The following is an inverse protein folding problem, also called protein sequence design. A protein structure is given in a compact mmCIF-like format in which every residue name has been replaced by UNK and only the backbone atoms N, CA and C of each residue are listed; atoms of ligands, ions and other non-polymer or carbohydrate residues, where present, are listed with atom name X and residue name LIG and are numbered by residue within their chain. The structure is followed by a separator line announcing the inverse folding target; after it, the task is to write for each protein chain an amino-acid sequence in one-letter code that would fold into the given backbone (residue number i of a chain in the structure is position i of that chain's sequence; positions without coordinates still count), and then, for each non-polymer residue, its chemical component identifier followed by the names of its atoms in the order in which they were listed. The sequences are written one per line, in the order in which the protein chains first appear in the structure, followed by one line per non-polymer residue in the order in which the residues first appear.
data_IF_193928623735
#
_entry.id   IF_193928623735
#
_cell.length_a   1.000
_cell.length_b   1.000
_cell.length_c   1.000
_cell.angle_alpha   90.00
_cell.angle_beta   90.00
_cell.angle_gamma   90.00
#
_symmetry.space_group_name_H-M   'P 1'
#
loop_
_entity.id
_entity.type
_entity.pdbx_description
1 polymer ?
#
# COMPACT_ATOMS: atom_id res chain seq x y z
N UNK A 1 14.19 1.19 26.95
CA UNK A 1 13.19 1.21 26.25
C UNK A 1 13.31 -0.04 25.25
N UNK A 2 12.60 -1.04 24.64
CA UNK A 2 12.43 -1.76 23.56
C UNK A 2 11.94 -0.60 22.40
N UNK A 3 13.20 -0.61 21.35
CA UNK A 3 12.75 0.02 20.47
C UNK A 3 10.92 -0.88 19.85
N UNK A 4 10.07 0.20 19.51
CA UNK A 4 8.60 -0.35 19.12
C UNK A 4 9.26 -0.65 17.69
N UNK A 5 8.74 -1.80 17.22
CA UNK A 5 9.01 -2.20 15.77
C UNK A 5 7.94 -1.35 15.10
N UNK A 6 8.00 -0.89 13.44
CA UNK A 6 7.17 -0.04 12.85
C UNK A 6 6.10 -1.15 12.34
N UNK A 7 4.55 -0.79 13.07
CA UNK A 7 3.33 -1.78 12.20
C UNK A 7 3.95 -0.79 11.12
N UNK A 8 3.78 -2.20 9.54
CA UNK A 8 3.65 -1.74 8.22
C UNK A 8 2.19 -2.57 7.65
N UNK A 9 1.45 -1.48 7.08
CA UNK A 9 0.08 -2.29 6.52
C UNK A 9 0.38 -2.46 5.27
N UNK A 10 -0.05 -3.61 4.92
CA UNK A 10 0.69 -3.99 3.17
C UNK A 10 -0.81 -4.50 2.62
N UNK A 11 -1.49 -3.74 1.44
CA UNK A 11 -2.57 -3.95 0.66
C UNK A 11 -1.88 -4.88 -0.28
N UNK A 12 -2.68 -5.69 -0.79
CA UNK A 12 -2.69 -7.31 -1.54
C UNK A 12 -2.50 -6.63 -3.00
N UNK A 13 -3.26 -5.31 -3.24
CA UNK A 13 -3.34 -4.65 -4.80
C UNK A 13 -4.46 -5.60 -5.32
N UNK A 14 -4.26 -5.62 -6.80
CA UNK A 14 -5.05 -6.30 -7.66
C UNK A 14 -4.75 -8.06 -7.47
N UNK A 15 -5.83 -8.66 -6.78
CA UNK A 15 -5.87 -10.22 -6.15
C UNK A 15 -5.44 -11.32 -7.70
N UNK A 16 -5.68 -10.52 -9.11
CA UNK A 16 -5.53 -11.42 -10.60
C UNK A 16 -3.96 -10.64 -10.84
N UNK A 17 -3.64 -10.03 -9.85
CA UNK A 17 -2.23 -9.35 -10.43
C UNK A 17 -0.56 -10.29 -10.02
N UNK A 18 -0.05 -9.90 -9.51
CA UNK A 18 1.60 -9.89 -8.93
C UNK A 18 1.82 -9.47 -7.40
N UNK A 19 0.72 -8.93 -6.99
CA UNK A 19 0.54 -8.17 -5.82
C UNK A 19 0.81 -9.92 -4.06
N UNK A 20 -0.03 -10.51 -4.37
CA UNK A 20 0.40 -11.70 -3.77
C UNK A 20 2.02 -12.40 -3.55
N UNK A 21 2.38 -11.84 -5.25
CA UNK A 21 3.31 -12.98 -5.31
C UNK A 21 4.55 -12.65 -4.89
N UNK A 22 4.68 -10.81 -4.78
CA UNK A 22 5.52 -10.33 -4.45
C UNK A 22 5.62 -10.26 -2.91
N UNK A 23 4.32 -10.18 -2.28
CA UNK A 23 4.16 -10.36 -0.82
C UNK A 23 4.60 -11.39 -0.07
N UNK A 24 4.32 -12.71 -1.11
CA UNK A 24 4.45 -14.05 -0.31
C UNK A 24 5.81 -14.24 -0.72
N UNK A 25 6.50 -13.63 -1.50
CA UNK A 25 8.08 -14.06 -2.07
C UNK A 25 8.86 -13.41 -0.76
N UNK A 26 8.72 -12.10 -0.86
CA UNK A 26 8.91 -11.06 0.38
C UNK A 26 8.71 -11.69 2.19
N UNK A 27 7.86 -12.28 2.27
CA UNK A 27 7.93 -12.89 3.09
C UNK A 27 8.02 -14.73 3.41
N UNK A 28 8.65 -15.57 2.45
CA UNK A 28 8.90 -16.51 2.88
C UNK A 28 10.35 -16.42 3.62
N UNK A 29 10.98 -15.34 3.50
CA UNK A 29 12.65 -15.11 4.11
C UNK A 29 11.79 -14.80 5.67
N UNK A 30 11.96 -15.67 6.53
CA UNK A 30 11.51 -14.96 8.25
C UNK A 30 12.18 -13.87 8.83
N UNK A 31 13.05 -13.37 8.22
CA UNK A 31 14.16 -12.22 8.73
C UNK A 31 13.29 -11.21 8.41
N UNK A 32 12.42 -10.78 7.52
CA UNK A 32 11.71 -9.74 7.28
C UNK A 32 10.40 -9.26 8.11
N UNK A 33 10.03 -10.30 8.76
CA UNK A 33 9.26 -10.22 9.74
C UNK A 33 10.17 -9.82 11.37
N UNK A 34 11.36 -9.82 11.36
CA UNK A 34 12.09 -8.83 12.55
C UNK A 34 12.60 -7.11 12.23
N UNK A 35 12.16 -7.01 11.12
CA UNK A 35 12.65 -5.53 10.54
C UNK A 35 11.16 -4.70 10.96
N UNK A 36 10.30 -5.38 11.01
CA UNK A 36 8.79 -4.71 11.20
C UNK A 36 7.51 -5.69 11.64
N UNK A 37 6.79 -5.16 12.25
CA UNK A 37 4.88 -5.98 12.28
C UNK A 37 4.41 -5.60 10.99
N UNK A 38 4.59 -6.78 10.29
CA UNK A 38 3.63 -6.41 8.52
C UNK A 38 2.69 -7.17 9.18
N UNK A 39 1.52 -6.33 8.27
CA UNK A 39 0.01 -6.57 8.80
C UNK A 39 -0.57 -6.55 7.17
N UNK A 40 -0.93 -7.76 6.77
CA UNK A 40 -1.46 -7.91 5.23
C UNK A 40 -3.14 -7.52 5.25
N UNK A 41 -3.13 -6.60 4.54
CA UNK A 41 -4.69 -6.51 4.11
C UNK A 41 -5.36 -7.16 3.10
N UNK A 42 -6.12 -7.95 2.87
CA UNK A 42 -6.47 -9.21 2.37
C UNK A 42 -7.26 -9.99 2.40
N UNK A 43 -6.82 -11.68 1.91
CA UNK A 43 -7.17 -12.87 2.27
C UNK A 43 -6.36 -13.67 2.63
N UNK A 44 -6.56 -14.19 3.46
CA UNK A 44 -5.60 -15.64 3.72
C UNK A 44 -5.94 -16.78 2.92
N UNK A 45 -7.44 -17.00 2.13
CA UNK A 45 -7.66 -18.11 1.30
C UNK A 45 -6.98 -17.51 0.24
N UNK A 46 -6.60 -16.40 -0.60
CA UNK A 46 -6.14 -15.93 -1.74
C UNK A 46 -4.95 -15.88 -1.75
N UNK A 47 -4.22 -15.52 -0.36
CA UNK A 47 -2.98 -15.93 -0.25
C UNK A 47 -2.77 -17.32 -0.54
N UNK A 48 -3.39 -17.93 -0.18
CA UNK A 48 -3.03 -19.60 0.43
C UNK A 48 -3.55 -19.84 -1.67
N UNK A 49 -4.04 -19.28 -1.89
CA UNK A 49 -4.27 -19.78 -3.62
C UNK A 49 -3.19 -19.91 -4.27
N UNK A 50 -2.46 -18.66 -4.20
CA UNK A 50 -1.31 -17.91 -4.67
C UNK A 50 -0.27 -18.75 -4.09
N UNK A 51 -0.24 -18.75 -3.54
CA UNK A 51 0.81 -20.29 -2.87
C UNK A 51 0.97 -21.14 -3.60
N UNK A 52 -0.12 -21.60 -3.41
CA UNK A 52 0.05 -22.71 -4.34
C UNK A 52 0.18 -23.05 -5.28
N UNK A 53 -0.06 -21.99 -5.87
CA UNK A 53 0.01 -21.76 -7.60
C UNK A 53 1.31 -21.04 -7.87
N UNK A 54 1.62 -20.62 -6.71
CA UNK A 54 3.41 -20.52 -7.38
C UNK A 54 4.64 -21.29 -6.79
N UNK A 55 3.74 -22.36 -5.85
CA UNK A 55 4.41 -23.50 -5.46
C UNK A 55 5.41 -23.05 -4.33
N UNK A 56 5.25 -21.74 -3.76
CA UNK A 56 5.61 -21.51 -2.51
C UNK A 56 5.81 -22.60 -1.39
N UNK A 57 6.66 -22.31 -1.00
CA UNK A 57 6.84 -23.36 0.94
C UNK A 57 5.77 -22.40 1.53
N UNK A 58 5.09 -23.20 3.04
CA UNK A 58 4.25 -22.76 3.52
C UNK A 58 4.69 -21.28 4.46
N UNK A 59 4.08 -20.66 4.25
CA UNK A 59 4.12 -19.13 5.55
C UNK A 59 3.04 -19.27 6.15
N UNK A 60 3.73 -19.10 7.65
CA UNK A 60 2.79 -18.91 8.69
C UNK A 60 2.23 -17.71 8.83
N UNK A 61 1.23 -17.60 8.56
CA UNK A 61 0.31 -16.42 8.87
C UNK A 61 -0.52 -16.30 9.61
N UNK A 62 -0.27 -15.48 10.54
CA UNK A 62 -0.91 -15.01 11.78
C UNK A 62 -2.45 -14.35 11.50
N UNK A 63 -3.53 -15.04 11.49
CA UNK A 63 -4.68 -14.48 11.31
C UNK A 63 -5.37 -13.98 12.26
N UNK A 64 -5.61 -12.17 12.27
CA UNK A 64 -5.70 -11.35 13.14
C UNK A 64 -7.39 -10.42 12.45
N UNK A 65 -7.95 -10.47 13.84
CA UNK A 65 -9.43 -9.59 13.08
C UNK A 65 -8.99 -8.16 13.13
N UNK A 66 -8.41 -7.52 14.43
CA UNK A 66 -7.57 -5.99 14.70
C UNK A 66 -6.39 -5.74 14.29
N UNK A 67 -5.59 -4.59 13.68
CA UNK A 67 -4.28 -4.52 13.57
C UNK A 67 -4.05 -4.42 14.76
N UNK A 68 -4.37 -4.48 15.70
CA UNK A 68 -3.99 -4.01 17.35
C UNK A 68 -3.36 -5.18 18.31
N UNK A 69 -3.95 -6.50 17.60
CA UNK A 69 -3.56 -7.75 17.68
C UNK A 69 -2.50 -8.29 17.26
N UNK A 70 -1.96 -7.34 16.26
CA UNK A 70 -0.46 -8.13 15.49
C UNK A 70 0.58 -7.99 16.59
N UNK A 71 0.90 -9.47 15.87
CA UNK A 71 2.14 -10.09 16.64
C UNK A 71 3.29 -10.03 16.03
N UNK A 72 4.38 -9.30 16.95
CA UNK A 72 5.48 -9.17 16.62
C UNK A 72 6.27 -10.33 16.04
N UNK A 73 7.37 -10.18 15.21
CA UNK A 73 8.07 -11.55 14.38
C UNK A 73 7.09 -12.53 13.71
N UNK A 74 6.21 -12.01 13.37
CA UNK A 74 4.97 -12.41 12.99
C UNK A 74 4.46 -11.76 11.26
N UNK A 75 4.32 -12.67 10.81
CA UNK A 75 3.31 -12.10 9.15
C UNK A 75 1.90 -12.24 10.01
N UNK A 76 1.47 -11.02 9.95
CA UNK A 76 0.16 -10.97 10.21
C UNK A 76 -0.95 -10.29 9.15
N UNK A 77 -2.18 -11.14 8.97
CA UNK A 77 -3.16 -10.80 7.68
C UNK A 77 -4.49 -10.38 8.34
N UNK A 78 -5.19 -9.69 7.77
CA UNK A 78 -6.76 -9.40 8.13
C UNK A 78 -7.25 -9.68 6.89
N UNK A 79 -8.34 -10.78 7.26
CA UNK A 79 -8.94 -10.92 6.11
C UNK A 79 -10.24 -9.52 6.39
N UNK A 80 -10.12 -8.75 4.84
CA UNK A 80 -11.09 -7.99 4.55
C UNK A 80 -11.85 -8.08 2.91
N UNK A 81 -11.44 -9.27 2.45
CA UNK A 81 -12.16 -9.61 1.53
C UNK A 81 -13.15 -10.58 1.27
N UNK A 82 -14.05 -11.07 0.88
CA UNK A 82 -14.78 -11.94 1.12
C UNK A 82 -14.74 -13.37 0.50
N UNK A 83 -14.63 -14.56 0.85
CA UNK A 83 -13.85 -15.39 1.33
C UNK A 83 -14.26 -16.74 0.25
N UNK A 84 -15.29 -15.80 -0.47
CA UNK A 84 -15.76 -16.77 -2.43
C UNK A 84 -15.36 -15.86 -3.41
N UNK A 85 -14.60 -14.86 -2.74
CA UNK A 85 -13.77 -14.24 -3.95
C UNK A 85 -13.00 -14.97 -5.21
N UNK A 86 -13.45 -14.85 -6.38
CA UNK A 86 -12.83 -15.77 -7.47
C UNK A 86 -11.60 -15.17 -7.45
N UNK A 87 -10.47 -15.92 -7.98
CA UNK A 87 -9.20 -15.22 -8.55
C UNK A 87 -9.37 -16.29 -10.08
N UNK A 88 -8.96 -14.79 -11.04
CA UNK A 88 -9.02 -15.17 -12.56
C UNK A 88 -7.81 -14.68 -12.75
N UNK A 89 -6.39 -15.32 -12.49
CA UNK A 89 -4.99 -14.42 -13.40
C UNK A 89 -4.95 -14.36 -14.02
N UNK A 90 -4.55 -12.98 -14.36
CA UNK A 90 -3.98 -11.89 -15.51
C UNK A 90 -5.20 -11.77 -16.24
N UNK A 91 -6.65 -11.52 -15.65
CA UNK A 91 -7.80 -10.93 -15.85
C UNK A 91 -7.94 -9.66 -15.22
N UNK A 92 -8.78 -8.71 -16.16
CA UNK A 92 -9.09 -7.74 -15.09
C UNK A 92 -10.42 -7.70 -15.32
N UNK A 93 -10.81 -7.75 -13.80
CA UNK A 93 -12.49 -7.85 -13.26
C UNK A 93 -13.05 -7.13 -12.23
N UNK A 94 -13.95 -6.56 -12.53
CA UNK A 94 -14.66 -5.22 -11.56
C UNK A 94 -14.37 -6.23 -9.78
N UNK A 95 -14.62 -7.56 -9.45
CA UNK A 95 -14.42 -8.52 -8.32
C UNK A 95 -13.03 -8.28 -8.10
N UNK A 96 -11.89 -8.04 -8.77
CA UNK A 96 -10.54 -7.86 -8.33
C UNK A 96 -10.47 -6.39 -8.11
N UNK A 97 -10.86 -5.48 -8.56
CA UNK A 97 -10.98 -4.19 -8.39
C UNK A 97 -11.64 -3.70 -6.66
N UNK A 98 -12.78 -3.98 -6.76
CA UNK A 98 -13.60 -3.94 -5.05
C UNK A 98 -12.63 -4.83 -4.40
N UNK A 99 -12.18 -5.64 -4.83
CA UNK A 99 -10.98 -6.67 -2.99
C UNK A 99 -9.88 -5.63 -2.98
N UNK A 100 -9.21 -4.70 -4.05
CA UNK A 100 -8.34 -4.22 -4.12
C UNK A 100 -8.84 -2.80 -3.48
N UNK A 101 -9.42 -2.08 -3.85
CA UNK A 101 -10.51 -1.16 -3.07
C UNK A 101 -10.91 -0.86 -1.70
N UNK A 102 -11.42 -2.47 -1.04
CA UNK A 102 -11.64 -2.71 0.38
C UNK A 102 -10.62 -2.92 0.96
N UNK A 103 -9.75 -3.82 0.26
CA UNK A 103 -8.35 -3.82 1.39
C UNK A 103 -7.56 -2.22 1.99
N UNK A 104 -7.03 -1.34 0.33
CA UNK A 104 -6.48 -0.42 0.58
C UNK A 104 -7.59 0.76 1.60
N UNK A 105 -8.86 0.68 1.43
CA UNK A 105 -9.95 1.58 2.68
C UNK A 105 -9.77 0.83 4.15
N UNK A 106 -9.38 -0.36 4.19
CA UNK A 106 -9.56 -0.99 5.58
C UNK A 106 -8.06 -0.36 6.02
N UNK A 107 -7.00 -0.63 5.75
CA UNK A 107 -5.76 -0.47 5.76
C UNK A 107 -5.73 1.62 6.09
N UNK A 108 -6.38 1.92 5.13
CA UNK A 108 -5.99 3.27 5.34
C UNK A 108 -7.21 3.89 6.60
N UNK A 109 -8.36 3.02 6.64
CA UNK A 109 -9.19 3.54 8.43
C UNK A 109 -8.23 3.14 9.55
N UNK A 110 -7.22 1.79 9.24
CA UNK A 110 -6.43 1.70 10.90
C UNK A 110 -5.08 2.93 10.65
N UNK A 111 -4.64 2.97 9.65
CA UNK A 111 -3.47 4.30 9.49
C UNK A 111 -4.27 5.98 10.07
N UNK A 112 -5.62 5.99 9.60
CA UNK A 112 -5.93 6.95 10.03
C UNK A 112 -6.04 7.34 11.76
N UNK A 113 -6.46 5.96 12.55
CA UNK A 113 -6.41 5.69 14.00
C UNK A 113 -5.40 5.50 14.65
N UNK A 114 -3.93 5.31 13.61
CA UNK A 114 -3.02 5.26 14.26
C UNK A 114 -2.15 4.52 14.55
N UNK A 115 -3.08 2.88 14.74
CA UNK A 115 -2.98 1.82 14.65
C UNK A 115 -1.55 0.87 13.40
N UNK A 116 -1.54 1.52 12.91
CA UNK A 116 -0.28 1.33 11.44
C UNK A 116 0.48 2.83 11.33
N UNK A 117 1.55 2.07 10.99
CA UNK A 117 2.67 3.69 11.32
C UNK A 117 2.74 3.76 9.90
N UNK A 118 2.99 3.07 8.92
CA UNK A 118 2.91 3.35 7.65
C UNK A 118 2.47 2.35 6.18
N UNK A 119 1.93 2.81 5.44
CA UNK A 119 1.41 1.77 4.60
C UNK A 119 2.24 1.70 3.04
N UNK A 120 2.12 0.11 2.93
CA UNK A 120 2.71 -0.67 1.28
C UNK A 120 2.08 -0.72 1.05
N UNK A 121 2.06 -0.48 -0.57
CA UNK A 121 0.87 -0.58 -1.25
C UNK A 121 1.24 -1.77 -2.59
N UNK A 122 0.55 -2.55 -3.29
CA UNK A 122 0.83 -4.04 -3.97
C UNK A 122 0.44 -2.69 -5.22
N UNK A 123 0.47 -3.63 -6.39
CA UNK A 123 -0.06 -2.77 -7.64
C UNK A 123 -1.36 -3.01 -7.70
N UNK A 124 -2.09 -2.11 -8.23
CA UNK A 124 -3.79 -2.40 -8.45
C UNK A 124 -3.98 -1.71 -10.03
N UNK A 125 -4.79 -2.55 -10.81
CA UNK A 125 -5.25 -2.45 -11.74
C UNK A 125 -5.72 -1.02 -11.69
N UNK A 126 -5.45 0.13 -12.39
CA UNK A 126 -6.06 1.26 -12.40
C UNK A 126 -7.43 0.90 -13.41
N UNK A 127 -7.89 0.40 -14.06
CA UNK A 127 -9.16 0.41 -14.88
C UNK A 127 -9.82 -0.02 -13.66
N UNK A 128 -10.06 -1.70 -13.01
CA UNK A 128 -10.86 -2.46 -12.37
C UNK A 128 -11.19 -2.03 -11.24
N UNK A 129 -10.66 -1.29 -10.85
CA UNK A 129 -10.17 -0.54 -9.35
C UNK A 129 -11.46 1.01 -9.20
N UNK A 130 -11.38 1.13 -10.51
CA UNK A 130 -12.61 2.29 -10.54
C UNK A 130 -14.36 1.89 -10.20
N UNK A 131 -14.82 2.88 -9.48
CA UNK A 131 -15.88 2.65 -8.98
C UNK A 131 -16.62 3.74 -8.04
N UNK A 132 -17.65 3.67 -8.02
CA UNK A 132 -18.62 4.96 -7.26
C UNK A 132 -17.57 5.60 -6.29
N UNK A 133 -16.98 4.69 -5.06
CA UNK A 133 -16.44 5.30 -4.31
C UNK A 133 -14.61 5.77 -4.49
N UNK A 134 -13.96 4.97 -5.66
CA UNK A 134 -12.37 5.20 -6.20
C UNK A 134 -12.52 5.81 -7.61
N UNK A 135 -12.81 7.27 -7.76
CA UNK A 135 -12.54 8.19 -8.48
C UNK A 135 -11.06 8.46 -9.24
N UNK A 136 -10.09 7.89 -8.68
CA UNK A 136 -8.71 8.42 -8.29
C UNK A 136 -7.39 7.82 -9.70
N UNK A 137 -7.06 8.22 -10.18
CA UNK A 137 -5.78 8.00 -11.23
C UNK A 137 -5.30 6.95 -10.35
N UNK A 138 -4.65 6.95 -8.93
CA UNK A 138 -4.03 5.73 -8.37
C UNK A 138 -4.12 6.17 -7.22
N UNK A 139 -3.50 5.31 -6.46
CA UNK A 139 -2.71 5.20 -4.76
C UNK A 139 -2.79 7.03 -4.18
N UNK A 140 -1.94 7.53 -4.88
CA UNK A 140 -0.73 8.93 -4.20
C UNK A 140 -2.10 9.78 -4.05
N UNK A 141 -3.03 9.88 -5.31
CA UNK A 141 -4.61 10.74 -5.03
C UNK A 141 -5.43 10.67 -4.51
N UNK A 142 -5.43 9.49 -3.86
CA UNK A 142 -6.43 8.33 -3.39
C UNK A 142 -6.18 9.06 -1.37
N UNK A 143 -4.81 8.77 -1.45
CA UNK A 143 -3.90 8.70 -0.19
C UNK A 143 -4.34 10.57 0.48
N UNK A 144 -3.60 11.17 -0.96
CA UNK A 144 -3.62 12.47 -1.05
C UNK A 144 -5.05 13.16 -0.24
N UNK A 145 -6.52 12.61 -0.70
CA UNK A 145 -7.13 13.13 -0.30
C UNK A 145 -8.10 12.36 1.04
N UNK A 146 -7.47 11.17 1.42
CA UNK A 146 -7.27 10.92 2.98
C UNK A 146 -6.72 10.88 4.11
N UNK A 147 -5.61 11.64 4.14
CA UNK A 147 -4.36 12.63 4.90
C UNK A 147 -4.37 14.04 4.84
N UNK A 148 -5.16 14.41 3.23
CA UNK A 148 -4.88 15.73 3.37
C UNK A 148 -5.61 16.58 4.00
N UNK A 149 -5.24 18.03 3.17
CA UNK A 149 -6.19 18.71 3.85
C UNK A 149 -5.87 20.58 3.09
N UNK A 150 -6.66 21.08 3.92
CA UNK A 150 -6.07 22.30 2.67
C UNK A 150 -5.15 22.76 2.46
N UNK A 151 -4.21 22.48 3.44
CA UNK A 151 -2.92 22.80 3.49
C UNK A 151 -1.73 21.91 3.35
N UNK A 152 -2.05 20.08 2.98
CA UNK A 152 -1.48 18.78 3.23
C UNK A 152 -1.70 18.24 2.16
N UNK A 153 -0.36 18.82 0.79
CA UNK A 153 -0.54 18.22 -0.68
C UNK A 153 0.49 16.90 -0.25
N UNK A 154 0.20 15.52 -1.28
CA UNK A 154 1.20 14.83 -1.18
C UNK A 154 2.70 15.30 -1.98
N UNK A 155 3.77 14.73 -1.28
CA UNK A 155 5.31 14.66 -1.86
C UNK A 155 5.67 13.28 -2.38
N UNK A 156 5.75 13.52 -3.64
CA UNK A 156 6.66 12.21 -4.20
C UNK A 156 8.26 12.13 -3.69
N UNK A 157 8.66 11.05 -3.30
CA UNK A 157 10.63 11.50 -2.79
C UNK A 157 10.22 9.70 -3.35
N UNK A 158 11.56 9.92 -4.40
CA UNK A 158 12.19 8.77 -4.57
C UNK A 158 13.15 8.67 -3.82
N UNK A 159 14.02 7.65 -3.42
CA UNK A 159 15.08 6.79 -2.48
C UNK A 159 15.43 5.80 -2.80
N UNK A 160 17.07 6.48 -2.89
CA UNK A 160 17.74 4.92 -3.15
C UNK A 160 19.15 5.00 -2.17
N UNK A 161 19.62 4.21 -1.04
CA UNK A 161 20.80 4.92 -0.18
C UNK A 161 20.87 5.93 0.84
N UNK A 162 21.12 6.99 0.27
CA UNK A 162 21.09 8.47 1.08
C UNK A 162 20.48 9.36 0.01
N UNK A 163 20.48 8.94 -1.00
CA UNK A 163 19.80 9.96 -2.02
C UNK A 163 18.37 10.02 -1.92
N UNK A 164 17.76 11.13 -1.95
CA UNK A 164 16.47 11.28 -1.74
C UNK A 164 16.31 12.28 -2.88
N UNK A 165 15.18 11.85 -3.58
CA UNK A 165 14.68 13.12 -4.53
C UNK A 165 12.95 13.57 -5.19
N UNK A 166 12.84 14.73 -4.41
CA UNK A 166 11.52 15.09 -4.38
C UNK A 166 11.20 16.09 -5.73
N UNK A 167 9.81 15.52 -5.89
CA UNK A 167 9.53 16.28 -7.26
C UNK A 167 8.23 17.70 -6.68
N UNK A 168 9.34 18.53 -7.54
CA UNK A 168 8.11 19.63 -7.61
C UNK A 168 6.74 19.60 -8.20
N UNK A 169 6.99 18.94 -9.40
CA UNK A 169 5.81 18.72 -10.60
C UNK A 169 6.17 17.56 -11.08
N UNK A 170 5.18 16.64 -11.30
CA UNK A 170 4.53 15.57 -11.98
C UNK A 170 4.15 14.82 -12.77
N UNK A 171 3.99 14.25 -13.74
CA UNK A 171 2.19 13.60 -14.60
C UNK A 171 1.91 14.93 -15.75
N UNK A 172 3.24 15.59 -16.09
CA UNK A 172 2.72 16.62 -16.75
C UNK A 172 3.30 16.82 -17.96
N UNK A 173 3.05 16.88 -19.12
CA UNK A 173 3.74 16.99 -20.43
C UNK A 173 4.72 17.65 -20.23
N UNK A 174 5.92 17.54 -20.58
CA UNK A 174 7.12 18.11 -20.86
C UNK A 174 7.31 19.48 -21.09
N UNK A 175 6.35 20.32 -22.30
CA UNK A 175 5.90 21.65 -22.80
C UNK A 175 5.28 22.00 -21.65
N UNK A 176 4.32 21.53 -20.47
CA UNK A 176 4.01 22.43 -19.25
C UNK A 176 5.04 22.63 -18.12
N UNK A 177 5.86 22.08 -17.77
CA UNK A 177 6.79 22.08 -17.19
C UNK A 177 7.92 23.24 -16.67
N UNK A 178 8.12 24.31 -17.81
CA UNK A 178 8.47 25.62 -17.21
C UNK A 178 7.77 26.46 -17.03
N UNK A 179 6.10 26.63 -17.44
CA UNK A 179 5.09 27.48 -16.85
C UNK A 179 4.62 26.59 -15.39
N UNK A 180 4.47 25.68 -15.20
CA UNK A 180 4.06 25.11 -13.96
C UNK A 180 5.34 25.39 -12.71
N UNK A 181 6.70 25.71 -12.76
CA UNK A 181 7.12 25.82 -11.96
C UNK A 181 6.99 27.23 -11.49
N UNK A 182 7.01 27.74 -10.23
CA UNK A 182 6.72 28.80 -9.19
C UNK A 182 7.45 28.68 -8.45
N UNK A 183 7.76 30.02 -7.58
CA UNK A 183 8.84 29.60 -5.95
C UNK A 183 7.50 29.49 -5.42
N UNK A 184 6.28 29.89 -5.13
CA UNK A 184 5.20 29.57 -4.35
C UNK A 184 5.34 27.93 -3.93
N UNK A 185 5.35 27.08 -4.99
CA UNK A 185 5.38 25.73 -5.21
C UNK A 185 6.15 24.98 -4.97
N UNK A 186 8.05 25.81 -5.34
CA UNK A 186 9.20 24.96 -4.73
C UNK A 186 9.16 24.93 -3.00
N UNK A 187 9.11 26.07 -2.88
CA UNK A 187 8.84 26.47 -1.25
C UNK A 187 8.19 25.66 -0.35
N UNK A 188 6.91 25.76 -1.30
CA UNK A 188 5.92 24.32 -0.30
C UNK A 188 6.69 23.04 -0.02
N UNK A 189 7.13 22.47 -1.65
CA UNK A 189 7.39 20.98 -1.55
C UNK A 189 8.86 20.87 -0.84
N UNK A 190 9.64 22.38 -0.44
CA UNK A 190 10.78 22.03 0.49
C UNK A 190 10.58 22.47 2.13
N UNK A 191 9.09 22.87 2.20
CA UNK A 191 8.72 22.36 3.47
C UNK A 191 8.37 21.33 3.72
N UNK A 192 7.49 20.78 2.84
CA UNK A 192 6.81 19.14 2.65
C UNK A 192 8.30 18.49 3.40
N UNK A 193 9.54 18.29 2.29
CA UNK A 193 9.91 17.60 2.38
C UNK A 193 11.15 17.81 3.39
N UNK A 194 11.61 18.72 4.05
CA UNK A 194 11.82 19.01 5.19
C UNK A 194 11.30 18.44 6.49
N UNK A 195 10.23 18.53 6.71
CA UNK A 195 9.36 17.74 7.75
C UNK A 195 9.08 16.54 7.87
N UNK A 196 9.84 15.62 6.10
CA UNK A 196 9.85 14.76 6.27
C UNK A 196 10.80 13.75 6.46
N UNK A 197 11.99 15.01 6.75
CA UNK A 197 13.47 14.36 6.93
C UNK A 197 13.37 13.96 8.63
#
# INVERSE_FOLDING_TARGET
MEERLIKVGITHGDINGIGYEVILKTFSDTRMAELCTPIIYGSSKIAAYHRKALELPPINMNIISHAEDAGVNRVNIINCVEDETKVELSKSTPVAGESAFKALEAAVTDMKRGVVDVLLTAPINKHNIQNEDFHFPGHTEYLEKCFGGLDKKALMILMKDDLRVALVTGHIPLSQVASSINVGDIVNKLRIFNKSL
#
